data_IF_457110690911
#
_entry.id   IF_457110690911
#
_cell.length_a   1.000
_cell.length_b   1.000
_cell.length_c   1.000
_cell.angle_alpha   90.00
_cell.angle_beta   90.00
_cell.angle_gamma   90.00
#
_symmetry.space_group_name_H-M   'P 1'
#
loop_
_entity.id
_entity.type
_entity.pdbx_description
1 polymer ?
#
# COMPACT_ATOMS: atom_id res chain seq x y z
N UNK A 1 -66.09 -18.73 -19.99
CA UNK A 1 -66.95 -18.87 -18.71
C UNK A 1 -67.23 -20.67 -18.95
N UNK A 2 -66.40 -21.30 -17.80
CA UNK A 2 -66.91 -22.73 -17.52
C UNK A 2 -65.80 -23.97 -18.35
N UNK A 3 -64.77 -24.72 -17.78
CA UNK A 3 -64.88 -25.40 -17.09
C UNK A 3 -63.66 -26.14 -16.23
N UNK A 4 -62.99 -26.79 -15.31
CA UNK A 4 -62.43 -27.57 -15.16
C UNK A 4 -62.31 -29.23 -15.08
N UNK A 5 -61.94 -29.67 -16.19
CA UNK A 5 -61.57 -31.18 -15.54
C UNK A 5 -60.15 -31.67 -16.13
N UNK A 6 -59.79 -32.70 -14.82
CA UNK A 6 -58.84 -33.61 -14.35
C UNK A 6 -58.63 -34.50 -15.33
N UNK A 7 -57.36 -34.71 -15.11
CA UNK A 7 -56.83 -36.24 -15.60
C UNK A 7 -55.20 -36.84 -14.90
N UNK A 8 -55.17 -37.38 -14.12
CA UNK A 8 -54.12 -37.99 -13.38
C UNK A 8 -53.10 -38.82 -14.30
N UNK A 9 -51.71 -38.71 -13.93
CA UNK A 9 -50.88 -39.74 -14.00
C UNK A 9 -50.02 -39.68 -13.12
N UNK A 10 -49.82 -40.45 -12.02
CA UNK A 10 -48.66 -40.62 -11.45
C UNK A 10 -47.75 -41.64 -12.12
N UNK A 11 -46.65 -41.84 -11.54
CA UNK A 11 -45.63 -42.38 -10.63
C UNK A 11 -43.90 -42.15 -11.12
N UNK A 12 -43.51 -41.97 -9.79
CA UNK A 12 -41.80 -42.31 -9.63
C UNK A 12 -40.92 -41.74 -10.54
N UNK A 13 -40.17 -41.05 -9.20
CA UNK A 13 -38.99 -41.80 -8.64
C UNK A 13 -37.30 -41.80 -9.25
N UNK A 14 -36.57 -40.99 -9.67
CA UNK A 14 -35.18 -41.05 -10.05
C UNK A 14 -34.40 -40.39 -9.01
N UNK A 15 -34.63 -40.47 -7.65
CA UNK A 15 -33.06 -39.60 -6.59
C UNK A 15 -32.40 -39.64 -7.45
N UNK A 16 -31.21 -38.56 -7.36
CA UNK A 16 -29.78 -38.74 -7.54
C UNK A 16 -29.57 -37.54 -6.90
N UNK A 17 -29.16 -37.72 -5.10
CA UNK A 17 -29.06 -36.90 -4.51
C UNK A 17 -27.25 -36.80 -4.45
N UNK A 18 -26.88 -35.93 -5.70
CA UNK A 18 -25.12 -35.64 -5.55
C UNK A 18 -24.92 -34.91 -4.56
N UNK A 19 -24.10 -35.73 -3.84
CA UNK A 19 -23.42 -35.21 -2.32
C UNK A 19 -21.98 -34.60 -2.85
N UNK A 20 -22.39 -32.84 -2.65
CA UNK A 20 -21.32 -31.94 -3.55
C UNK A 20 -21.33 -31.03 -1.04
N UNK A 21 -20.08 -31.58 -1.39
CA UNK A 21 -19.95 -31.13 0.63
C UNK A 21 -19.07 -29.67 0.21
N UNK A 22 -20.28 -28.74 0.49
CA UNK A 22 -19.72 -27.31 0.16
C UNK A 22 -18.77 -27.36 1.19
N UNK A 23 -17.41 -27.31 0.92
CA UNK A 23 -16.39 -26.33 2.07
C UNK A 23 -16.88 -24.67 1.82
N UNK A 24 -17.39 -24.27 2.73
CA UNK A 24 -16.86 -22.90 2.58
C UNK A 24 -16.10 -22.55 3.53
N UNK A 25 -14.85 -22.16 2.48
CA UNK A 25 -13.52 -21.97 3.24
C UNK A 25 -13.86 -20.27 3.23
N UNK A 26 -13.96 -20.02 4.91
CA UNK A 26 -14.16 -18.51 5.45
C UNK A 26 -12.76 -17.94 5.39
N UNK A 27 -12.31 -17.83 3.96
CA UNK A 27 -10.74 -16.93 4.23
C UNK A 27 -11.02 -15.43 4.92
N UNK A 28 -11.30 -15.41 5.85
CA UNK A 28 -11.35 -14.23 6.47
C UNK A 28 -9.87 -13.45 6.34
N UNK A 29 -10.20 -12.98 5.49
CA UNK A 29 -8.91 -11.92 5.12
C UNK A 29 -9.03 -10.62 6.16
N UNK A 30 -8.07 -10.81 7.54
CA UNK A 30 -7.42 -9.88 8.17
C UNK A 30 -7.27 -8.69 7.53
N UNK A 31 -8.27 -7.72 6.92
CA UNK A 31 -7.81 -6.29 6.84
C UNK A 31 -7.27 -5.85 7.54
N UNK A 32 -6.22 -5.96 8.26
CA UNK A 32 -5.69 -5.10 8.84
C UNK A 32 -6.05 -3.69 8.36
N UNK A 33 -7.17 -3.15 9.38
CA UNK A 33 -6.56 -1.73 9.23
C UNK A 33 -5.85 -1.07 10.03
N UNK A 34 -4.84 -0.29 9.09
CA UNK A 34 -3.91 0.17 9.50
C UNK A 34 -4.27 1.22 10.64
N UNK A 35 -4.16 1.03 12.02
CA UNK A 35 -4.45 1.62 12.94
C UNK A 35 -3.33 3.10 13.18
N UNK A 36 -4.23 4.00 12.57
CA UNK A 36 -3.53 5.39 12.49
C UNK A 36 -3.56 6.11 14.00
N UNK A 37 -2.03 5.87 14.88
CA UNK A 37 -1.98 6.23 16.22
C UNK A 37 -3.00 7.28 16.61
N UNK A 38 -3.67 7.09 17.70
CA UNK A 38 -4.75 7.68 18.58
C UNK A 38 -3.89 9.02 18.67
N UNK A 39 -2.58 9.89 18.75
CA UNK A 39 -2.40 11.30 18.52
C UNK A 39 -0.98 11.27 17.31
N UNK A 40 -1.25 12.56 16.88
CA UNK A 40 0.45 12.60 16.48
C UNK A 40 1.13 13.57 16.40
N UNK A 41 1.89 13.50 17.30
CA UNK A 41 3.03 13.88 17.84
C UNK A 41 4.25 13.93 17.12
N UNK A 42 4.74 15.52 17.23
CA UNK A 42 5.96 15.51 16.38
C UNK A 42 6.95 14.28 16.83
N UNK A 43 8.07 13.92 16.45
CA UNK A 43 8.96 12.57 16.52
C UNK A 43 10.18 13.65 17.68
N UNK A 44 10.31 13.29 18.91
CA UNK A 44 11.65 13.49 19.62
C UNK A 44 12.44 12.38 20.40
N UNK A 45 13.63 12.68 20.04
CA UNK A 45 14.39 11.65 20.74
C UNK A 45 14.25 11.86 22.31
N UNK A 46 14.28 10.94 23.07
CA UNK A 46 14.18 10.73 24.75
C UNK A 46 14.82 9.50 25.06
N UNK A 47 15.11 9.38 26.30
CA UNK A 47 15.15 7.61 27.37
C UNK A 47 15.11 6.67 26.69
N UNK A 48 13.30 7.05 25.99
CA UNK A 48 12.28 6.10 25.67
C UNK A 48 12.07 5.89 24.56
N UNK A 49 12.17 7.15 23.29
CA UNK A 49 12.12 7.38 21.86
C UNK A 49 13.28 7.60 21.05
N UNK A 50 13.46 6.89 20.16
CA UNK A 50 15.03 6.80 18.84
C UNK A 50 14.05 7.54 17.82
N UNK A 51 14.61 8.48 17.11
CA UNK A 51 14.54 8.72 15.39
C UNK A 51 15.57 8.47 14.67
N UNK A 52 15.02 8.02 13.52
CA UNK A 52 16.14 7.85 12.48
C UNK A 52 15.10 8.22 10.76
N UNK A 53 15.62 9.34 10.76
CA UNK A 53 15.37 9.71 9.66
C UNK A 53 15.73 9.42 7.86
N UNK A 54 14.68 9.18 7.18
CA UNK A 54 15.04 8.52 6.25
C UNK A 54 15.25 9.95 4.93
N UNK A 55 15.35 10.70 5.49
CA UNK A 55 16.08 12.25 4.26
C UNK A 55 17.28 11.85 3.47
N UNK A 56 17.16 12.36 2.23
CA UNK A 56 18.76 12.14 0.76
C UNK A 56 17.63 11.51 -0.04
N UNK A 57 18.34 10.68 -1.02
CA UNK A 57 18.35 10.32 -2.26
C UNK A 57 17.50 8.92 -1.97
N UNK A 58 16.36 8.92 -2.79
CA UNK A 58 15.38 8.23 -3.03
C UNK A 58 15.55 7.62 -4.81
N UNK A 59 15.23 6.44 -4.71
CA UNK A 59 14.49 5.92 -6.46
C UNK A 59 13.46 6.03 -6.59
N UNK A 60 13.44 7.04 -7.73
CA UNK A 60 11.74 7.46 -8.42
C UNK A 60 11.35 7.31 -9.48
N UNK A 61 9.99 6.62 -9.67
CA UNK A 61 9.49 6.49 -11.23
C UNK A 61 8.29 6.89 -11.07
N UNK A 62 7.91 7.56 -12.51
CA UNK A 62 6.28 8.17 -12.41
C UNK A 62 6.04 6.82 -13.19
N UNK A 63 4.87 6.38 -13.37
CA UNK A 63 4.06 5.47 -13.94
C UNK A 63 3.34 5.85 -15.31
N UNK A 64 4.15 5.99 -16.68
CA UNK A 64 4.26 6.66 -17.35
C UNK A 64 3.64 6.12 -18.57
N UNK A 65 2.72 4.78 -17.86
CA UNK A 65 2.07 3.68 -18.35
C UNK A 65 0.38 4.61 -19.47
N UNK A 66 0.04 3.86 -20.76
CA UNK A 66 -1.27 4.67 -20.54
C UNK A 66 -2.41 4.71 -19.40
N UNK A 67 -2.49 3.89 -18.64
CA UNK A 67 -3.57 3.82 -17.59
C UNK A 67 -3.18 4.52 -16.93
N UNK A 68 -1.55 4.85 -16.57
CA UNK A 68 -1.06 5.35 -15.25
C UNK A 68 -1.29 4.16 -13.94
N UNK A 69 -1.56 3.10 -14.67
CA UNK A 69 -1.80 1.99 -13.06
C UNK A 69 -0.75 0.84 -13.27
N UNK A 70 0.39 0.74 -14.30
CA UNK A 70 1.51 -0.42 -14.31
C UNK A 70 2.21 -0.80 -12.99
N UNK A 71 2.28 0.53 -12.16
CA UNK A 71 2.80 -0.14 -10.81
C UNK A 71 2.02 -0.96 -10.18
N UNK A 72 0.39 -0.56 -10.41
CA UNK A 72 -0.25 -1.81 -9.61
C UNK A 72 -0.31 -2.98 -9.88
N UNK A 73 -0.96 -3.06 -11.49
CA UNK A 73 -0.70 -4.15 -12.20
C UNK A 73 0.73 -4.92 -12.06
N UNK A 74 2.00 -4.66 -11.85
CA UNK A 74 2.93 -5.20 -11.76
C UNK A 74 3.89 -5.24 -10.50
N UNK A 75 2.37 -4.86 -9.38
CA UNK A 75 3.07 -5.09 -8.05
C UNK A 75 4.49 -4.66 -7.38
N UNK A 76 5.13 -3.43 -8.72
CA UNK A 76 5.98 -2.73 -7.99
C UNK A 76 6.86 -2.66 -6.54
N UNK A 77 5.42 -2.44 -5.84
CA UNK A 77 6.28 -2.65 -3.98
C UNK A 77 6.74 -4.06 -3.93
N UNK A 78 6.67 -5.08 -4.07
CA UNK A 78 7.13 -6.32 -4.11
C UNK A 78 8.52 -6.63 -4.01
N UNK A 79 9.63 -6.14 -4.77
CA UNK A 79 10.77 -5.59 -4.65
C UNK A 79 11.41 -4.44 -4.76
N UNK A 80 12.28 -4.28 -4.82
CA UNK A 80 13.07 -2.89 -5.23
C UNK A 80 12.80 -2.22 -6.19
N UNK A 81 12.38 -0.89 -6.66
CA UNK A 81 11.89 -0.13 -7.77
C UNK A 81 12.73 -0.76 -8.62
N UNK A 82 14.23 -0.24 -8.89
CA UNK A 82 15.07 -0.46 -9.86
C UNK A 82 15.56 -2.03 -9.96
N UNK A 83 14.43 -3.17 -9.73
CA UNK A 83 14.62 -4.19 -10.30
C UNK A 83 13.54 -4.72 -11.25
N UNK A 84 12.42 -3.39 -10.92
CA UNK A 84 11.38 -3.41 -11.90
C UNK A 84 11.34 -2.59 -13.00
N UNK A 85 12.09 -1.85 -13.45
CA UNK A 85 12.47 -1.20 -14.28
C UNK A 85 13.35 0.02 -13.92
N UNK A 86 13.59 1.01 -14.45
CA UNK A 86 14.22 1.86 -14.74
C UNK A 86 14.33 3.20 -14.07
N UNK A 87 14.72 3.60 -12.88
CA UNK A 87 14.45 4.57 -11.84
C UNK A 87 15.80 6.14 -11.72
N UNK A 88 15.03 6.65 -11.43
CA UNK A 88 16.34 8.19 -11.39
C UNK A 88 16.36 8.10 -9.95
N UNK A 89 17.06 9.21 -9.39
CA UNK A 89 17.27 9.33 -7.92
C UNK A 89 16.24 11.00 -7.87
N UNK A 90 15.96 11.24 -6.75
CA UNK A 90 14.93 11.93 -6.43
C UNK A 90 15.21 12.46 -4.56
N UNK A 91 15.42 13.46 -4.21
CA UNK A 91 15.60 13.82 -3.01
C UNK A 91 14.11 14.28 -2.34
N UNK A 92 14.46 13.44 -0.92
CA UNK A 92 13.35 13.70 0.28
C UNK A 92 13.81 14.58 1.05
N UNK A 93 13.19 15.34 1.64
CA UNK A 93 12.15 16.22 1.42
C UNK A 93 12.77 16.89 -0.01
N UNK A 94 11.74 16.63 -1.36
CA UNK A 94 11.23 17.73 -1.95
C UNK A 94 9.98 17.58 -3.03
N UNK A 95 9.66 18.08 -3.48
CA UNK A 95 8.41 18.62 -4.84
C UNK A 95 9.82 17.84 -5.99
N UNK A 96 8.71 16.95 -6.81
CA UNK A 96 9.76 16.50 -8.24
C UNK A 96 9.17 16.96 -8.92
N UNK A 97 8.70 17.75 -9.23
CA UNK A 97 8.21 18.72 -10.61
C UNK A 97 9.57 19.62 -11.10
N UNK A 98 10.34 20.14 -10.69
CA UNK A 98 11.68 20.79 -10.91
C UNK A 98 12.69 20.39 -10.56
N UNK A 99 13.12 19.21 -9.95
CA UNK A 99 14.11 18.72 -10.07
C UNK A 99 15.10 17.94 -11.18
N UNK A 100 14.45 17.82 -12.13
CA UNK A 100 14.74 17.39 -13.43
C UNK A 100 14.26 18.58 -14.55
N UNK A 101 14.84 18.46 -15.85
CA UNK A 101 14.65 19.61 -16.99
C UNK A 101 13.65 18.50 -18.12
N UNK A 102 12.81 17.54 -17.49
CA UNK A 102 12.24 16.80 -18.34
C UNK A 102 10.49 17.89 -18.02
N UNK A 103 9.84 18.04 -18.85
CA UNK A 103 8.88 18.89 -19.29
C UNK A 103 7.67 17.69 -18.56
N UNK A 104 7.91 16.82 -19.40
CA UNK A 104 6.59 15.69 -19.06
C UNK A 104 6.44 15.06 -17.77
N UNK A 105 8.03 15.09 -16.74
CA UNK A 105 7.59 14.94 -15.49
C UNK A 105 6.82 16.18 -14.88
N UNK A 106 7.28 17.52 -15.04
CA UNK A 106 7.17 18.27 -14.50
C UNK A 106 5.25 18.47 -14.30
N UNK A 107 5.44 18.06 -15.33
CA UNK A 107 3.05 18.27 -15.79
C UNK A 107 2.77 17.17 -15.65
N UNK A 108 3.75 16.02 -14.79
CA UNK A 108 2.81 14.85 -14.78
C UNK A 108 1.75 14.62 -13.86
N UNK A 109 0.78 13.77 -14.36
CA UNK A 109 -0.53 13.56 -13.30
C UNK A 109 -0.58 12.18 -13.52
N UNK A 110 -0.45 11.13 -12.19
CA UNK A 110 -0.75 10.11 -11.97
C UNK A 110 0.24 9.71 -10.68
N UNK A 111 0.50 8.49 -10.65
CA UNK A 111 1.02 7.64 -9.77
C UNK A 111 2.45 7.69 -10.13
N UNK A 112 3.49 8.11 -9.20
CA UNK A 112 4.79 8.38 -8.76
C UNK A 112 4.72 7.30 -7.71
N UNK A 113 6.48 6.39 -7.59
CA UNK A 113 6.45 5.69 -6.99
C UNK A 113 8.26 6.56 -6.45
N UNK A 114 8.09 6.00 -5.09
CA UNK A 114 9.72 6.27 -4.08
C UNK A 114 9.92 5.30 -3.63
N UNK A 115 11.12 4.97 -3.67
CA UNK A 115 11.76 3.63 -2.88
C UNK A 115 12.93 4.03 -2.60
N UNK A 116 12.88 3.41 -0.68
CA UNK A 116 14.26 4.01 -0.42
C UNK A 116 14.79 2.30 0.09
N UNK A 117 16.10 2.15 0.43
CA UNK A 117 16.39 1.23 1.24
C UNK A 117 17.04 1.74 3.05
N UNK A 118 17.14 1.09 3.75
CA UNK A 118 17.22 0.88 5.42
C UNK A 118 17.74 0.51 6.06
N UNK A 119 18.75 0.76 6.76
CA UNK A 119 18.87 -0.66 8.22
C UNK A 119 18.53 -0.46 9.50
N UNK A 120 18.13 -1.73 9.99
CA UNK A 120 17.25 -1.45 11.37
C UNK A 120 17.94 -2.12 12.01
N UNK A 121 18.45 -1.59 13.51
CA UNK A 121 19.77 -2.26 14.51
C UNK A 121 18.99 -3.03 15.14
N UNK A 122 19.65 -4.57 15.68
CA UNK A 122 18.52 -5.59 16.64
C UNK A 122 18.30 -4.73 17.80
N UNK A 123 18.80 -3.82 18.14
CA UNK A 123 18.24 -3.05 19.70
C UNK A 123 16.70 -2.33 19.27
N UNK A 124 15.75 -2.44 18.23
CA UNK A 124 15.02 -2.46 17.90
C UNK A 124 13.73 -3.26 18.30
N UNK A 125 14.34 -4.66 18.10
CA UNK A 125 13.57 -5.69 17.84
C UNK A 125 12.78 -6.24 19.12
N UNK A 126 13.30 -5.77 20.83
CA UNK A 126 12.46 -5.97 21.42
C UNK A 126 12.20 -5.32 22.18
N UNK A 127 10.89 -5.08 22.71
CA UNK A 127 10.14 -4.67 23.91
C UNK A 127 9.89 -2.77 23.00
N UNK A 128 10.15 -2.38 21.71
CA UNK A 128 9.75 -1.16 20.87
C UNK A 128 8.76 -1.29 20.15
N UNK A 129 8.15 -0.22 19.81
CA UNK A 129 6.81 -0.15 18.85
C UNK A 129 7.51 0.88 17.77
N UNK A 130 8.07 0.37 16.59
CA UNK A 130 8.16 0.38 15.78
C UNK A 130 7.41 1.36 14.27
N UNK A 131 7.61 2.78 14.27
CA UNK A 131 6.58 3.49 13.45
C UNK A 131 7.33 3.96 12.33
N UNK A 132 7.08 3.86 10.98
CA UNK A 132 6.88 4.38 10.20
C UNK A 132 5.91 6.09 10.00
N UNK A 133 6.68 7.28 10.01
CA UNK A 133 5.68 8.23 9.80
C UNK A 133 6.20 8.82 8.84
N UNK A 134 5.16 9.78 7.66
CA UNK A 134 5.28 10.10 6.91
C UNK A 134 4.98 11.58 7.12
N UNK A 135 5.54 12.42 7.15
CA UNK A 135 5.20 14.33 7.55
C UNK A 135 4.14 14.76 6.35
N UNK A 136 4.04 14.34 4.74
CA UNK A 136 3.26 14.72 4.47
C UNK A 136 3.33 14.35 2.98
N UNK A 137 2.60 13.85 2.08
CA UNK A 137 2.92 13.23 0.99
C UNK A 137 1.26 13.71 -0.12
N UNK A 138 1.74 14.27 -1.14
CA UNK A 138 0.45 15.08 -2.19
C UNK A 138 -0.13 14.31 -3.75
N UNK A 139 -1.43 14.03 -3.37
CA UNK A 139 -2.65 14.02 -2.36
C UNK A 139 -3.09 12.52 -2.12
N UNK A 140 -3.13 11.05 -2.82
CA UNK A 140 -3.34 10.10 -1.77
C UNK A 140 -1.61 9.33 -2.21
N UNK A 141 -1.55 8.75 -1.22
CA UNK A 141 -0.24 8.13 -0.78
C UNK A 141 -0.44 6.70 -0.13
N UNK A 142 0.09 5.66 -0.92
CA UNK A 142 -0.04 4.34 -0.22
C UNK A 142 1.44 3.71 0.29
N UNK A 143 1.77 3.01 1.14
CA UNK A 143 3.33 2.97 1.83
C UNK A 143 3.45 1.26 2.08
N UNK A 144 4.09 0.94 1.58
CA UNK A 144 5.16 -0.63 1.65
C UNK A 144 6.14 -0.27 2.72
N UNK A 145 6.47 -1.52 3.68
CA UNK A 145 7.65 -1.97 3.74
C UNK A 145 7.89 -3.59 3.51
N UNK A 146 8.66 -3.60 2.98
CA UNK A 146 9.25 -5.22 2.51
C UNK A 146 8.06 -6.10 1.90
N UNK A 147 7.42 -5.32 0.83
CA UNK A 147 6.53 -5.72 0.40
C UNK A 147 4.53 -5.52 0.83
N UNK A 148 4.74 -5.54 2.01
CA UNK A 148 3.59 -5.39 3.12
C UNK A 148 3.21 -3.87 3.07
N UNK A 149 1.73 -3.69 2.68
CA UNK A 149 0.95 -2.59 2.94
C UNK A 149 0.94 -2.04 4.63
N UNK A 150 1.11 -1.19 4.85
CA UNK A 150 2.01 -0.26 6.49
C UNK A 150 0.35 0.63 6.73
N UNK A 151 0.09 1.55 5.57
CA UNK A 151 -0.78 2.59 5.99
C UNK A 151 -1.01 3.06 4.43
N UNK A 152 -2.27 4.20 4.40
CA UNK A 152 -2.45 4.62 3.33
C UNK A 152 -3.09 6.13 4.44
N UNK A 153 -2.87 7.22 3.47
CA UNK A 153 -3.58 8.24 3.41
C UNK A 153 -4.01 8.90 2.26
N UNK A 154 -4.96 9.86 2.61
CA UNK A 154 -5.53 10.73 1.69
C UNK A 154 -5.43 12.36 2.20
N UNK A 155 -5.14 13.34 1.27
CA UNK A 155 -4.78 14.60 2.20
C UNK A 155 -3.19 14.73 1.35
N UNK A 156 -2.86 16.56 1.48
CA UNK A 156 -1.40 16.65 1.26
C UNK A 156 -0.77 17.46 2.13
N UNK A 157 -1.09 17.80 3.16
CA UNK A 157 -0.46 18.59 4.42
C UNK A 157 -0.26 18.13 5.55
N UNK A 158 -1.21 17.26 5.68
CA UNK A 158 -1.42 16.81 7.67
C UNK A 158 -0.42 15.09 7.43
N UNK A 159 0.31 15.03 8.37
CA UNK A 159 1.27 13.41 8.41
C UNK A 159 0.37 12.27 9.12
N UNK A 160 0.99 11.06 8.29
CA UNK A 160 0.39 10.13 9.14
C UNK A 160 1.44 9.21 8.97
N UNK A 161 0.80 7.85 10.01
CA UNK A 161 2.14 7.08 10.19
C UNK A 161 1.31 5.49 10.31
N UNK A 162 2.44 4.74 10.10
CA UNK A 162 1.73 3.23 10.34
C UNK A 162 2.77 2.51 11.04
N UNK A 163 2.34 1.49 11.95
CA UNK A 163 3.38 0.55 12.95
C UNK A 163 4.11 -0.42 11.87
N UNK A 164 5.25 -0.71 11.78
CA UNK A 164 5.79 -1.71 10.77
C UNK A 164 6.77 -2.63 11.59
N UNK A 165 6.77 -2.93 12.77
CA UNK A 165 7.49 -3.83 13.50
C UNK A 165 7.57 -4.78 13.28
N UNK A 166 6.47 -5.77 13.08
CA UNK A 166 5.78 -6.83 12.76
C UNK A 166 6.81 -7.71 10.86
N UNK A 167 6.99 -6.54 9.95
CA UNK A 167 7.48 -6.60 8.85
C UNK A 167 8.70 -6.19 8.71
N UNK A 168 9.06 -5.72 9.87
CA UNK A 168 11.01 -5.49 9.39
C UNK A 168 11.88 -6.53 9.64
N UNK A 169 12.88 -6.35 9.17
CA UNK A 169 14.12 -7.78 9.08
C UNK A 169 15.14 -6.82 9.77
N UNK A 170 15.40 -7.05 11.39
CA UNK A 170 16.35 -6.64 12.03
C UNK A 170 17.79 -6.56 12.00
N UNK A 171 18.17 -6.08 12.59
CA UNK A 171 20.02 -6.59 11.86
C UNK A 171 20.29 -7.16 10.48
N UNK A 172 18.76 -6.19 9.92
CA UNK A 172 18.98 -6.60 8.18
C UNK A 172 18.78 -4.70 7.20
N UNK A 173 18.96 -5.24 6.09
CA UNK A 173 18.33 -4.36 5.21
C UNK A 173 16.61 -4.05 5.08
N UNK A 174 16.15 -3.40 4.48
CA UNK A 174 14.42 -2.94 4.81
C UNK A 174 14.63 -2.23 3.35
N UNK A 175 13.35 -2.33 3.03
CA UNK A 175 13.03 -1.02 1.98
C UNK A 175 11.54 -0.58 2.22
N UNK A 176 11.56 0.83 1.92
CA UNK A 176 10.08 1.07 1.51
C UNK A 176 9.59 1.83 0.72
N UNK A 177 8.47 1.59 -0.05
CA UNK A 177 8.04 1.78 -1.33
C UNK A 177 7.08 2.83 -0.58
N UNK A 178 6.45 4.01 -1.40
CA UNK A 178 5.52 4.84 -1.62
C UNK A 178 4.89 5.16 -2.53
N UNK A 179 3.45 5.09 -2.99
CA UNK A 179 3.02 5.52 -4.00
C UNK A 179 2.34 6.49 -3.89
N UNK A 180 2.37 7.64 -4.58
CA UNK A 180 1.96 8.88 -4.26
C UNK A 180 1.39 9.30 -6.00
N UNK A 181 -0.20 9.77 -5.81
CA UNK A 181 -1.11 10.30 -6.46
C UNK A 181 -1.70 12.34 -6.56
N UNK A 182 -1.30 12.39 -7.43
CA UNK A 182 -1.54 13.73 -7.55
C UNK A 182 -2.53 14.05 -8.03
N UNK A 183 -3.48 13.35 -8.49
CA UNK A 183 -4.63 13.92 -9.12
C UNK A 183 -5.73 14.16 -8.00
N UNK A 184 -6.15 15.27 -8.44
CA UNK A 184 -7.38 16.31 -7.89
C UNK A 184 -8.66 15.75 -8.22
N UNK A 185 -9.49 15.56 -7.71
CA UNK A 185 -11.11 15.44 -7.89
C UNK A 185 -11.64 16.30 -7.30
N UNK A 186 -12.20 16.93 -8.13
CA UNK A 186 -13.55 17.92 -7.74
C UNK A 186 -14.28 17.82 -6.37
N UNK A 187 -13.95 18.47 -5.59
CA UNK A 187 -15.25 18.34 -4.22
C UNK A 187 -16.40 18.88 -4.61
#
# INVERSE_FOLDING_TARGET
ADKYRRCSKKYRLGQNKMWQRAFVVLVLMYVHNADCGIGMLYPRDSESRQTKLLDGIWQFRADTSPTRNQGFDQNWWTTRLSQSGPVIDMPVPSSYNDVTEDKSLRDFVGWVWYDREFYVSSDWATNRRVVLRIDSAHYNAIVWVNGNQVCQHEGGHLPFEGEVGSFLQFNGSNYVTVAVNNTLTPT
#
